data_IF_179040705139
#
_entry.id   IF_179040705139
#
_cell.length_a   1.000
_cell.length_b   1.000
_cell.length_c   1.000
_cell.angle_alpha   90.00
_cell.angle_beta   90.00
_cell.angle_gamma   90.00
#
_symmetry.space_group_name_H-M   'P 1'
#
loop_
_entity.id
_entity.type
_entity.pdbx_description
1 polymer ?
#
# COMPACT_ATOMS: atom_id res chain seq x y z
N UNK A 1 -15.88 27.90 -15.86
CA UNK A 1 -14.14 27.72 -16.24
C UNK A 1 -14.10 26.31 -16.20
N UNK A 2 -13.48 25.42 -14.79
CA UNK A 2 -13.39 24.21 -14.87
C UNK A 2 -13.71 22.93 -16.03
N UNK A 3 -14.75 23.25 -16.76
CA UNK A 3 -15.24 22.33 -17.94
C UNK A 3 -14.12 22.70 -19.17
N UNK A 4 -13.63 23.63 -19.21
CA UNK A 4 -12.99 23.73 -20.48
C UNK A 4 -11.35 23.78 -20.45
N UNK A 5 -10.64 23.29 -18.63
CA UNK A 5 -9.50 23.24 -18.40
C UNK A 5 -8.56 22.01 -19.65
N UNK A 6 -9.34 20.54 -19.48
CA UNK A 6 -9.24 19.39 -19.82
C UNK A 6 -8.03 18.75 -19.41
N UNK A 7 -7.35 18.05 -19.54
CA UNK A 7 -6.24 17.08 -18.64
C UNK A 7 -5.08 17.77 -19.21
N UNK A 8 -4.30 18.52 -19.85
CA UNK A 8 -3.06 19.01 -20.44
C UNK A 8 -2.12 19.94 -19.29
N UNK A 9 -3.53 20.46 -18.25
CA UNK A 9 -2.51 20.52 -16.87
C UNK A 9 -2.72 19.88 -15.80
N UNK A 10 -3.21 18.38 -15.96
CA UNK A 10 -2.81 17.51 -14.88
C UNK A 10 -1.66 16.20 -14.92
N UNK A 11 -0.69 17.13 -15.95
CA UNK A 11 0.66 16.22 -16.59
C UNK A 11 1.40 15.61 -14.85
N UNK A 12 1.68 14.82 -15.06
CA UNK A 12 2.22 13.75 -13.92
C UNK A 12 3.75 14.18 -13.65
N UNK A 13 3.82 14.98 -12.82
CA UNK A 13 5.49 15.58 -12.19
C UNK A 13 5.27 16.79 -12.27
N UNK A 14 4.01 17.34 -12.86
CA UNK A 14 4.07 19.09 -13.01
C UNK A 14 3.42 18.92 -11.31
N UNK A 15 4.03 20.00 -10.71
CA UNK A 15 3.16 21.06 -9.22
C UNK A 15 1.78 20.92 -10.00
N UNK A 16 0.69 21.41 -8.76
CA UNK A 16 -0.44 21.24 -9.00
C UNK A 16 -0.61 22.65 -9.38
N UNK A 17 -1.89 23.04 -10.45
CA UNK A 17 -2.32 24.63 -10.68
C UNK A 17 -2.71 25.33 -8.92
N UNK A 18 -1.99 26.80 -9.02
CA UNK A 18 -2.87 27.17 -7.72
C UNK A 18 -4.39 27.56 -7.88
N UNK A 19 -4.86 26.57 -7.66
CA UNK A 19 -6.00 27.23 -8.43
C UNK A 19 -6.62 28.62 -7.94
N UNK A 20 -6.50 28.71 -6.46
CA UNK A 20 -6.91 30.10 -5.67
C UNK A 20 -6.78 31.26 -6.69
N UNK A 21 -5.23 31.01 -7.10
CA UNK A 21 -4.97 32.67 -7.39
C UNK A 21 -4.90 32.52 -9.02
N UNK A 22 -4.93 31.66 -9.12
CA UNK A 22 -5.30 31.62 -11.17
C UNK A 22 -6.67 31.65 -11.33
N UNK A 23 -7.30 31.15 -11.20
CA UNK A 23 -8.62 31.25 -11.55
C UNK A 23 -9.91 32.02 -9.98
N UNK A 24 -9.54 32.28 -8.63
CA UNK A 24 -9.53 33.55 -7.75
C UNK A 24 -10.88 32.59 -7.08
N UNK A 25 -10.66 31.14 -6.98
CA UNK A 25 -11.57 30.34 -5.98
C UNK A 25 -11.78 30.91 -4.63
N UNK A 26 -12.36 31.07 -4.23
CA UNK A 26 -12.77 31.16 -2.23
C UNK A 26 -13.38 30.11 -1.57
N UNK A 27 -13.56 30.28 -0.38
CA UNK A 27 -14.70 29.19 0.32
C UNK A 27 -16.17 29.22 -0.09
N UNK A 28 -16.63 30.62 -0.86
CA UNK A 28 -18.13 30.93 -1.21
C UNK A 28 -18.23 29.50 -2.50
N UNK A 29 -16.92 29.36 -3.17
CA UNK A 29 -17.09 28.28 -4.11
C UNK A 29 -17.17 26.56 -3.60
N UNK A 30 -17.05 27.00 -2.47
CA UNK A 30 -16.67 25.43 -1.87
C UNK A 30 -18.50 24.54 -2.19
N UNK A 31 -19.70 24.87 -2.01
CA UNK A 31 -20.72 24.24 -2.44
C UNK A 31 -20.53 24.00 -4.07
N UNK A 32 -20.33 24.50 -4.66
CA UNK A 32 -20.52 24.46 -6.40
C UNK A 32 -19.15 23.68 -7.05
N UNK A 33 -18.12 23.85 -5.73
CA UNK A 33 -16.58 22.79 -6.75
C UNK A 33 -16.86 21.50 -5.74
N UNK A 34 -17.71 21.44 -4.88
CA UNK A 34 -18.63 20.03 -4.18
C UNK A 34 -19.08 19.52 -5.13
N UNK A 35 -20.09 20.24 -5.58
CA UNK A 35 -21.18 19.70 -6.57
C UNK A 35 -20.60 19.00 -7.63
N UNK A 36 -19.39 19.61 -8.19
CA UNK A 36 -18.95 19.37 -9.57
C UNK A 36 -18.00 18.08 -9.43
N UNK A 37 -17.44 17.98 -7.79
CA UNK A 37 -16.49 16.93 -7.58
C UNK A 37 -17.18 15.57 -7.89
N UNK A 38 -18.45 15.45 -7.17
CA UNK A 38 -19.18 14.77 -7.02
C UNK A 38 -20.12 14.40 -8.27
N UNK A 39 -20.08 14.91 -9.58
CA UNK A 39 -21.30 14.55 -10.76
C UNK A 39 -21.00 13.88 -11.04
N UNK A 40 -21.84 12.57 -11.29
CA UNK A 40 -21.63 11.25 -11.83
C UNK A 40 -21.29 11.82 -13.53
N UNK A 41 -22.13 12.66 -14.11
CA UNK A 41 -22.51 12.77 -15.47
C UNK A 41 -20.78 13.25 -15.63
N UNK A 42 -20.25 14.04 -14.93
CA UNK A 42 -18.97 15.09 -15.10
C UNK A 42 -17.91 13.58 -14.75
N UNK A 43 -17.81 12.73 -13.74
CA UNK A 43 -16.75 11.89 -13.66
C UNK A 43 -16.86 10.69 -14.55
N UNK A 44 -17.92 10.35 -15.45
CA UNK A 44 -18.03 9.04 -16.31
C UNK A 44 -17.81 9.74 -17.51
N UNK A 45 -17.80 10.91 -18.15
CA UNK A 45 -17.88 11.85 -19.25
C UNK A 45 -16.81 11.06 -20.33
N UNK A 46 -17.06 10.95 -21.48
CA UNK A 46 -16.09 10.67 -22.48
C UNK A 46 -14.67 11.26 -22.16
N UNK A 47 -13.46 10.79 -21.94
CA UNK A 47 -12.08 11.70 -21.74
C UNK A 47 -11.19 12.75 -22.62
N UNK A 48 -11.98 12.75 -24.19
CA UNK A 48 -11.69 13.32 -25.05
C UNK A 48 -12.43 14.68 -24.78
N UNK A 49 -13.68 14.42 -23.96
CA UNK A 49 -14.42 16.07 -23.57
C UNK A 49 -13.50 16.38 -22.05
N UNK A 50 -13.15 17.91 -22.43
CA UNK A 50 -12.32 18.46 -21.12
C UNK A 50 -13.35 18.29 -20.47
N UNK A 51 -14.63 18.42 -20.70
CA UNK A 51 -15.78 18.65 -18.99
C UNK A 51 -15.05 17.73 -18.20
N UNK A 52 -15.02 16.14 -18.45
CA UNK A 52 -14.31 14.89 -18.00
C UNK A 52 -13.46 15.02 -16.85
N UNK A 53 -12.63 15.96 -17.12
CA UNK A 53 -11.58 16.44 -16.41
C UNK A 53 -11.77 17.65 -15.52
N UNK A 54 -13.32 18.15 -15.46
CA UNK A 54 -13.61 19.07 -14.25
C UNK A 54 -13.22 18.81 -13.40
N UNK A 55 -14.37 17.47 -12.77
CA UNK A 55 -13.78 16.53 -11.52
C UNK A 55 -12.78 17.02 -10.60
N UNK A 56 -11.92 16.57 -11.49
CA UNK A 56 -10.34 16.51 -10.81
C UNK A 56 -9.54 17.60 -10.66
N UNK A 57 -10.15 18.71 -11.29
CA UNK A 57 -9.48 20.47 -10.84
C UNK A 57 -10.41 20.69 -9.69
N UNK A 58 -11.68 20.41 -9.72
CA UNK A 58 -12.46 20.22 -8.35
C UNK A 58 -12.14 19.72 -6.99
N UNK A 59 -11.55 18.89 -6.89
CA UNK A 59 -10.80 17.80 -5.89
C UNK A 59 -9.56 18.94 -6.13
N UNK A 60 -8.91 19.31 -6.02
CA UNK A 60 -7.57 19.62 -6.08
C UNK A 60 -8.12 21.13 -5.45
N UNK A 61 -9.07 21.64 -6.60
CA UNK A 61 -9.15 22.91 -5.67
C UNK A 61 -9.59 22.77 -3.72
N UNK A 62 -10.84 22.43 -3.80
CA UNK A 62 -11.20 21.76 -2.72
C UNK A 62 -9.79 21.60 -1.25
N UNK A 63 -8.79 21.00 -1.92
CA UNK A 63 -8.14 20.70 -1.27
C UNK A 63 -7.42 21.82 -0.74
N UNK A 64 -6.99 22.94 -1.83
CA UNK A 64 -6.46 24.39 -1.52
C UNK A 64 -6.90 25.16 -1.06
N UNK A 65 -8.22 25.04 -1.19
CA UNK A 65 -9.34 25.79 -0.10
C UNK A 65 -9.17 25.39 1.50
N UNK A 66 -8.73 23.89 1.52
CA UNK A 66 -9.22 23.64 3.08
C UNK A 66 -10.05 23.14 3.02
N UNK A 67 -11.49 22.58 1.96
CA UNK A 67 -12.98 23.15 2.23
C UNK A 67 -13.16 21.45 3.20
N UNK A 68 -13.03 21.48 4.75
CA UNK A 68 -13.79 20.16 5.70
C UNK A 68 -15.39 20.22 4.98
N UNK A 69 -16.31 20.72 4.87
CA UNK A 69 -17.52 20.58 4.49
C UNK A 69 -17.66 19.59 3.27
N UNK A 70 -16.50 19.42 2.61
CA UNK A 70 -16.09 18.40 1.03
C UNK A 70 -15.64 17.22 1.40
N UNK A 71 -15.17 17.01 2.76
CA UNK A 71 -14.82 15.47 2.96
C UNK A 71 -15.57 14.39 3.24
N UNK A 72 -17.37 14.30 3.82
CA UNK A 72 -18.09 13.87 3.50
C UNK A 72 -18.76 13.29 2.15
N UNK A 73 -18.87 14.13 1.26
CA UNK A 73 -19.28 14.07 0.38
C UNK A 73 -17.94 13.52 -0.86
N UNK A 74 -17.15 13.90 -0.51
CA UNK A 74 -16.13 13.12 -1.54
C UNK A 74 -15.97 11.78 -1.02
N UNK A 75 -16.46 11.49 0.29
CA UNK A 75 -16.20 9.97 0.99
C UNK A 75 -17.41 9.14 0.32
N UNK A 76 -18.21 9.79 0.11
CA UNK A 76 -19.96 9.14 -0.54
C UNK A 76 -19.60 8.89 -1.80
N UNK A 77 -18.92 8.75 -2.74
CA UNK A 77 -18.47 8.67 -4.02
C UNK A 77 -17.16 7.87 -4.12
N UNK A 78 -16.44 7.20 -3.18
CA UNK A 78 -15.25 6.32 -3.21
C UNK A 78 -15.79 4.92 -3.69
N UNK A 79 -16.81 4.63 -3.21
CA UNK A 79 -16.98 3.17 -4.01
C UNK A 79 -17.60 3.20 -5.26
N UNK A 80 -18.47 4.14 -5.96
CA UNK A 80 -18.66 4.71 -7.27
C UNK A 80 -17.18 4.69 -7.82
N UNK A 81 -16.26 5.65 -7.42
CA UNK A 81 -14.91 5.64 -7.95
C UNK A 81 -14.08 4.66 -8.14
N UNK A 82 -14.48 3.35 -7.17
CA UNK A 82 -13.24 2.25 -7.19
C UNK A 82 -11.85 2.05 -8.51
N UNK A 83 -12.78 2.09 -9.46
CA UNK A 83 -11.86 1.92 -10.60
C UNK A 83 -11.15 2.57 -11.45
N UNK A 84 -11.56 4.40 -11.03
CA UNK A 84 -10.85 5.65 -11.52
C UNK A 84 -9.82 5.93 -10.93
N UNK A 85 -8.70 5.53 -11.49
CA UNK A 85 -6.95 5.24 -11.35
C UNK A 85 -6.63 7.03 -10.86
N UNK A 86 -7.41 8.13 -11.46
CA UNK A 86 -6.99 9.41 -11.11
C UNK A 86 -7.85 9.67 -9.68
N UNK A 87 -8.81 9.02 -9.67
CA UNK A 87 -9.43 9.63 -8.09
C UNK A 87 -8.73 8.59 -7.35
N UNK A 88 -8.42 7.38 -7.17
CA UNK A 88 -7.63 6.67 -6.08
C UNK A 88 -6.10 7.80 -5.85
N UNK A 89 -5.39 8.13 -7.26
CA UNK A 89 -4.06 8.92 -7.02
C UNK A 89 -4.19 10.69 -6.62
N UNK A 90 -5.20 10.93 -6.55
CA UNK A 90 -5.19 11.85 -6.54
C UNK A 90 -6.12 12.52 -4.57
N UNK A 91 -7.09 11.70 -4.17
CA UNK A 91 -7.76 11.78 -3.11
C UNK A 91 -6.59 11.80 -1.81
N UNK A 92 -5.65 11.10 -1.63
CA UNK A 92 -4.52 10.96 -0.65
C UNK A 92 -4.57 12.50 -0.51
N UNK A 93 -3.57 13.10 -1.16
CA UNK A 93 -3.17 14.39 -1.48
C UNK A 93 -3.92 15.79 -1.48
N UNK A 94 -5.23 15.88 -1.95
CA UNK A 94 -6.40 16.36 -1.45
C UNK A 94 -6.61 16.09 0.02
N UNK A 95 -7.34 15.11 0.38
CA UNK A 95 -7.44 15.19 1.93
C UNK A 95 -6.57 15.74 2.88
N UNK A 96 -4.90 15.48 2.56
CA UNK A 96 -4.01 16.18 3.75
C UNK A 96 -4.13 17.21 3.31
N UNK A 97 -4.58 17.91 1.65
CA UNK A 97 -4.64 19.51 2.09
C UNK A 97 -5.82 20.06 2.95
N UNK A 98 -6.96 19.33 2.45
CA UNK A 98 -8.28 19.81 3.76
C UNK A 98 -7.10 19.75 5.14
N UNK A 99 -6.70 18.87 5.70
CA UNK A 99 -5.55 18.87 6.45
C UNK A 99 -6.71 18.42 7.87
N UNK A 100 -6.99 18.73 9.33
CA UNK A 100 -6.86 17.52 10.54
C UNK A 100 -8.47 16.89 10.65
N UNK A 101 -9.72 17.83 10.31
CA UNK A 101 -10.86 17.49 10.12
C UNK A 101 -10.79 16.25 8.94
N UNK A 102 -9.75 15.53 8.31
CA UNK A 102 -10.11 14.71 7.31
C UNK A 102 -9.73 13.32 8.30
N UNK A 103 -8.94 13.13 9.40
CA UNK A 103 -8.69 12.10 10.12
C UNK A 103 -9.57 11.09 10.86
N UNK A 104 -11.01 11.87 11.53
CA UNK A 104 -11.83 10.85 11.74
C UNK A 104 -12.28 10.37 10.82
N UNK A 105 -13.38 11.65 9.43
CA UNK A 105 -13.97 10.34 8.70
C UNK A 105 -13.66 9.59 7.60
N UNK A 106 -11.76 9.47 8.01
CA UNK A 106 -11.13 8.75 7.02
C UNK A 106 -10.66 7.22 7.88
N UNK A 107 -10.79 7.44 9.07
CA UNK A 107 -10.74 6.31 9.99
C UNK A 107 -11.71 5.45 9.76
N UNK A 108 -12.76 6.12 10.21
CA UNK A 108 -14.08 5.49 10.36
C UNK A 108 -14.97 4.33 8.92
N UNK A 109 -14.41 5.36 7.70
CA UNK A 109 -14.30 4.78 6.68
C UNK A 109 -13.47 2.92 6.14
N UNK A 110 -12.40 3.93 6.62
CA UNK A 110 -11.34 2.52 6.32
C UNK A 110 -11.77 1.40 7.70
N UNK A 111 -12.08 1.50 8.90
CA UNK A 111 -12.89 0.62 9.89
C UNK A 111 -13.82 -0.12 8.94
N UNK A 112 -14.65 0.49 8.76
CA UNK A 112 -15.94 -0.39 7.87
C UNK A 112 -15.72 -1.38 7.04
N UNK A 113 -16.39 -2.83 7.51
CA UNK A 113 -16.07 -3.23 6.47
C UNK A 113 -16.75 -4.03 5.45
N UNK A 114 -18.20 -2.94 5.69
CA UNK A 114 -18.89 -2.74 4.46
C UNK A 114 -18.43 -2.19 3.27
N UNK A 115 -17.37 -0.76 3.19
CA UNK A 115 -16.52 -0.23 2.33
C UNK A 115 -16.14 -1.42 1.55
N UNK A 116 -15.52 -1.29 0.03
CA UNK A 116 -15.07 -2.05 -0.86
C UNK A 116 -13.71 -2.04 -0.64
N UNK A 117 -12.55 -3.14 -0.61
CA UNK A 117 -11.68 -3.79 -0.35
C UNK A 117 -10.45 -1.85 -0.86
N UNK A 118 -10.65 -1.54 -2.01
CA UNK A 118 -9.81 -0.72 -2.78
C UNK A 118 -9.78 0.65 -2.14
N UNK A 119 -11.33 1.18 -1.92
CA UNK A 119 -11.56 2.28 -1.48
C UNK A 119 -11.07 2.39 -0.12
N UNK A 120 -11.26 1.19 0.75
CA UNK A 120 -10.39 1.29 2.33
C UNK A 120 -8.85 1.16 1.97
N UNK A 121 -8.59 0.84 0.74
CA UNK A 121 -6.83 0.84 0.68
C UNK A 121 -6.78 2.65 0.05
N UNK A 122 -7.33 2.98 -0.57
CA UNK A 122 -7.48 4.26 -0.49
C UNK A 122 -7.37 5.39 0.84
N UNK A 123 -8.62 4.93 1.08
CA UNK A 123 -8.86 5.62 2.61
C UNK A 123 -7.67 5.52 3.78
N UNK A 124 -6.68 4.52 3.74
CA UNK A 124 -5.55 3.97 4.80
C UNK A 124 -4.30 5.03 4.03
N UNK A 125 -4.24 5.10 2.36
CA UNK A 125 -3.22 5.96 2.03
C UNK A 125 -3.71 6.92 1.99
N UNK A 126 -4.79 8.07 2.34
CA UNK A 126 -4.94 8.79 3.29
C UNK A 126 -4.46 9.14 4.38
N UNK A 127 -4.94 7.93 5.30
CA UNK A 127 -4.14 8.39 6.89
C UNK A 127 -2.51 8.57 6.67
N UNK A 128 -1.78 7.68 5.48
CA UNK A 128 -0.60 7.92 5.14
C UNK A 128 0.16 9.45 5.05
N UNK A 129 -0.82 9.56 3.72
CA UNK A 129 -0.43 11.03 3.31
C UNK A 129 -0.84 12.22 3.97
N UNK A 130 -1.75 12.28 5.01
CA UNK A 130 -1.90 13.06 5.90
C UNK A 130 -0.98 13.10 7.25
N UNK A 131 -0.55 11.76 7.64
CA UNK A 131 0.89 11.57 9.03
C UNK A 131 1.99 11.80 7.97
N UNK A 132 2.31 11.81 6.78
CA UNK A 132 3.71 12.55 5.99
C UNK A 132 3.44 14.06 6.28
N UNK A 133 2.44 14.43 5.71
CA UNK A 133 2.32 16.14 5.14
C UNK A 133 1.88 16.94 6.50
N UNK A 134 1.40 16.71 8.11
CA UNK A 134 1.20 17.04 9.08
C UNK A 134 1.65 16.22 10.15
N UNK A 135 3.32 16.37 10.19
CA UNK A 135 3.83 15.81 11.51
C UNK A 135 3.39 15.38 12.70
N UNK A 136 2.38 16.42 13.27
CA UNK A 136 1.78 16.47 14.47
C UNK A 136 0.86 15.59 14.45
N UNK A 137 0.36 15.36 13.38
CA UNK A 137 -0.81 14.56 13.04
C UNK A 137 -0.52 12.95 12.76
N UNK A 138 0.96 12.91 12.60
CA UNK A 138 1.36 11.25 12.51
C UNK A 138 1.11 9.97 13.14
N UNK A 139 1.24 10.51 15.10
CA UNK A 139 0.76 9.65 15.76
C UNK A 139 -0.43 9.22 15.99
N UNK A 140 -1.60 9.94 15.86
CA UNK A 140 -2.89 9.62 15.38
C UNK A 140 -3.21 9.07 14.21
N UNK A 141 -2.65 8.90 13.35
CA UNK A 141 -2.55 8.34 11.61
C UNK A 141 -1.88 6.88 12.14
N UNK A 142 -0.99 7.07 12.69
CA UNK A 142 -0.71 5.67 13.05
C UNK A 142 -1.55 4.87 13.95
N UNK A 143 -2.26 5.20 15.47
CA UNK A 143 -2.87 4.59 15.99
C UNK A 143 -4.52 4.56 14.96
N UNK A 144 -4.65 5.17 13.94
CA UNK A 144 -6.20 4.98 13.44
C UNK A 144 -5.47 3.83 12.07
N UNK A 145 -4.50 3.45 11.95
CA UNK A 145 -4.11 2.22 10.93
C UNK A 145 -3.82 1.45 12.46
N UNK A 146 -3.00 0.88 13.31
CA UNK A 146 -3.09 0.07 14.24
C UNK A 146 -4.53 -0.39 14.51
N UNK A 147 -5.12 0.48 15.49
CA UNK A 147 -6.74 -0.11 15.32
C UNK A 147 -7.32 -1.13 15.11
N UNK A 148 -7.52 -1.15 13.19
CA UNK A 148 -8.11 -2.27 12.45
C UNK A 148 -6.82 -3.48 12.50
N UNK A 149 -5.46 -3.19 12.63
CA UNK A 149 -4.60 -4.23 12.75
C UNK A 149 -5.02 -5.24 13.93
N UNK A 150 -5.15 -4.55 15.21
CA UNK A 150 -5.01 -5.01 16.36
C UNK A 150 -6.47 -5.66 16.39
N UNK A 151 -7.35 -5.80 15.49
CA UNK A 151 -8.32 -6.81 14.90
C UNK A 151 -7.98 -7.98 13.97
N UNK A 152 -6.92 -7.72 13.79
CA UNK A 152 -6.43 -8.83 12.21
C UNK A 152 -7.26 -10.02 12.32
N UNK A 153 -7.87 -10.59 12.84
CA UNK A 153 -8.37 -11.78 13.01
C UNK A 153 -9.48 -12.10 11.95
N UNK A 154 -10.20 -10.21 11.71
CA UNK A 154 -11.71 -9.86 11.13
C UNK A 154 -11.44 -9.45 10.64
N UNK A 155 -10.05 -9.12 9.82
CA UNK A 155 -10.06 -8.56 8.46
C UNK A 155 -9.69 -9.89 7.27
N UNK A 156 -9.50 -9.45 6.24
CA UNK A 156 -8.80 -10.42 5.24
C UNK A 156 -6.67 -10.30 5.27
N UNK A 157 -6.17 -11.38 5.21
CA UNK A 157 -4.47 -11.28 5.22
C UNK A 157 -4.36 -9.79 4.22
N UNK A 158 -4.95 -9.97 3.05
CA UNK A 158 -4.75 -8.63 2.51
C UNK A 158 -4.86 -7.24 2.24
N UNK A 159 -6.34 -7.04 3.35
CA UNK A 159 -6.51 -5.87 4.23
C UNK A 159 -5.23 -5.80 5.03
N UNK A 160 -4.96 -6.57 6.01
CA UNK A 160 -3.90 -6.78 7.14
C UNK A 160 -2.13 -5.98 6.33
N UNK A 161 -2.04 -6.97 4.75
CA UNK A 161 -0.99 -6.07 4.24
C UNK A 161 -1.03 -4.78 4.20
N UNK A 162 -1.98 -4.74 3.13
CA UNK A 162 -2.38 -3.09 3.37
C UNK A 162 -1.67 -2.18 4.88
N UNK A 163 -2.52 -2.70 5.75
CA UNK A 163 -2.41 -1.95 7.06
C UNK A 163 -0.73 -1.86 7.75
N UNK A 164 -0.03 -3.01 7.43
CA UNK A 164 1.15 -3.32 7.36
C UNK A 164 2.46 -2.32 6.78
N UNK A 165 1.63 -1.94 5.23
CA UNK A 165 2.30 -1.89 4.21
C UNK A 165 2.17 0.59 5.14
N UNK A 166 1.19 0.57 4.88
CA UNK A 166 1.13 1.82 5.54
C UNK A 166 1.44 2.49 6.49
N UNK A 167 1.58 1.54 7.80
CA UNK A 167 2.84 1.92 9.05
C UNK A 167 4.38 1.65 8.76
N UNK A 168 4.50 1.04 7.34
CA UNK A 168 5.59 1.49 7.06
C UNK A 168 6.25 2.48 6.67
N UNK A 169 5.31 2.72 5.78
CA UNK A 169 5.10 3.97 4.91
C UNK A 169 5.08 5.51 6.03
N UNK A 170 4.73 4.97 7.11
CA UNK A 170 4.88 6.26 8.33
C UNK A 170 5.78 6.06 9.46
N UNK A 171 6.64 4.96 9.05
CA UNK A 171 7.88 4.86 9.44
C UNK A 171 7.43 4.15 10.95
N UNK A 172 6.32 3.63 11.60
CA UNK A 172 6.18 3.17 12.74
C UNK A 172 6.08 2.21 13.27
N UNK A 173 8.06 2.94 13.66
CA UNK A 173 8.86 1.74 14.65
C UNK A 173 7.75 0.95 16.23
N UNK A 174 7.43 1.71 16.33
CA UNK A 174 6.33 1.76 17.45
C UNK A 174 5.05 0.59 17.39
N UNK A 175 4.67 0.26 16.12
CA UNK A 175 3.48 -0.16 15.95
C UNK A 175 4.15 -1.97 15.65
N UNK A 176 6.05 -1.82 15.52
CA UNK A 176 6.46 -3.44 15.42
C UNK A 176 5.78 -4.78 16.24
N UNK A 177 5.88 -4.35 17.42
CA UNK A 177 4.74 -5.77 18.32
C UNK A 177 3.84 -6.41 17.91
N UNK A 178 2.21 -5.05 17.20
CA UNK A 178 1.66 -5.58 16.60
C UNK A 178 1.50 -6.62 15.48
N UNK A 179 2.38 -5.65 14.83
CA UNK A 179 3.03 -6.22 13.32
C UNK A 179 3.24 -7.58 13.77
N UNK A 180 3.94 -8.01 14.33
CA UNK A 180 4.54 -9.15 15.01
C UNK A 180 3.42 -10.27 15.06
N UNK A 181 2.76 -9.70 16.06
CA UNK A 181 1.42 -10.53 16.21
C UNK A 181 0.74 -11.37 15.41
N UNK A 182 0.42 -10.31 14.03
CA UNK A 182 -0.55 -10.56 13.05
C UNK A 182 0.42 -11.64 12.30
N UNK A 183 1.83 -11.74 12.01
CA UNK A 183 2.87 -12.22 11.15
C UNK A 183 2.39 -13.84 12.07
N UNK A 184 2.84 -13.80 13.14
CA UNK A 184 3.43 -15.08 13.75
C UNK A 184 1.41 -15.50 13.99
N UNK A 185 0.96 -15.14 13.83
CA UNK A 185 -0.51 -15.67 13.86
C UNK A 185 -1.16 -15.75 12.32
N UNK A 186 -0.29 -15.21 10.89
CA UNK A 186 -0.42 -16.07 9.78
C UNK A 186 -1.85 -15.04 9.29
N UNK A 187 -1.93 -13.93 9.54
CA UNK A 187 -3.09 -12.84 8.96
C UNK A 187 -2.46 -11.82 8.31
N UNK A 188 -1.68 -12.11 8.07
CA UNK A 188 -0.91 -11.05 6.40
C UNK A 188 -0.41 -11.69 5.81
N UNK A 189 -0.80 -11.54 4.30
CA UNK A 189 -0.68 -11.82 3.26
C UNK A 189 0.77 -11.07 2.67
N UNK A 190 1.84 -11.74 2.08
CA UNK A 190 3.29 -11.54 1.81
C UNK A 190 3.70 -10.67 0.51
N UNK A 191 2.95 -10.49 -0.24
CA UNK A 191 2.83 -10.10 -1.50
C UNK A 191 3.21 -8.56 -1.87
N UNK A 192 2.27 -7.80 -0.38
CA UNK A 192 3.17 -7.03 -0.34
C UNK A 192 4.11 -6.46 -0.06
N UNK A 193 4.63 -6.89 1.45
CA UNK A 193 5.55 -6.39 2.34
C UNK A 193 6.65 -7.02 2.88
N UNK A 194 6.52 -8.47 2.24
CA UNK A 194 7.69 -9.76 2.14
C UNK A 194 6.98 -10.39 3.59
N UNK A 195 8.02 -11.05 4.20
CA UNK A 195 7.68 -11.59 5.99
C UNK A 195 8.23 -10.73 6.63
N UNK A 196 8.22 -10.75 8.00
CA UNK A 196 8.61 -10.42 8.95
C UNK A 196 10.14 -9.98 9.13
N UNK A 197 11.04 -10.74 7.86
CA UNK A 197 12.30 -10.11 8.32
C UNK A 197 12.38 -9.02 7.49
N UNK A 198 11.48 -8.87 6.38
CA UNK A 198 11.75 -7.77 5.41
C UNK A 198 10.87 -6.55 6.09
N UNK A 199 9.95 -6.60 6.90
CA UNK A 199 9.14 -5.33 7.52
C UNK A 199 10.15 -4.66 8.61
N UNK A 200 10.94 -5.77 9.80
CA UNK A 200 12.10 -5.52 10.36
C UNK A 200 13.06 -5.00 10.12
N UNK A 201 13.38 -5.04 8.46
CA UNK A 201 14.14 -4.67 8.07
C UNK A 201 13.70 -2.83 7.45
N UNK A 202 12.60 -2.84 7.00
CA UNK A 202 11.79 -1.89 6.30
C UNK A 202 11.53 -0.63 8.08
N UNK A 203 11.13 -1.25 9.11
CA UNK A 203 11.10 -0.80 10.24
C UNK A 203 12.51 -0.05 10.59
N UNK A 204 13.70 -0.44 10.06
CA UNK A 204 15.25 -0.61 10.55
C UNK A 204 15.58 -1.16 11.89
N UNK A 205 14.90 -2.03 11.90
CA UNK A 205 15.22 -2.60 13.42
C UNK A 205 16.05 -3.83 12.87
N UNK A 206 16.08 -4.02 11.60
CA UNK A 206 17.33 -5.08 11.38
C UNK A 206 18.29 -4.58 10.17
N UNK A 207 19.69 -4.38 10.23
CA UNK A 207 20.50 -4.17 9.15
C UNK A 207 20.39 -4.71 7.89
N UNK A 208 20.70 -4.38 6.55
CA UNK A 208 20.80 -5.85 5.68
C UNK A 208 21.71 -7.36 5.67
N UNK A 209 22.89 -7.16 6.49
CA UNK A 209 23.66 -7.73 6.66
C UNK A 209 22.55 -9.32 8.13
N UNK A 210 22.33 -8.84 9.11
CA UNK A 210 21.33 -9.07 10.44
C UNK A 210 19.98 -9.80 9.52
N UNK A 211 19.43 -9.37 8.62
CA UNK A 211 18.52 -10.22 7.48
C UNK A 211 18.99 -11.42 7.00
N UNK A 212 19.94 -10.87 6.29
CA UNK A 212 21.02 -12.05 5.08
C UNK A 212 21.60 -13.07 6.02
N UNK A 213 22.39 -12.72 7.20
CA UNK A 213 22.33 -14.01 8.30
C UNK A 213 21.63 -15.00 8.92
N UNK A 214 20.37 -14.57 9.59
CA UNK A 214 18.87 -14.87 9.78
C UNK A 214 18.67 -15.70 8.37
N UNK A 215 18.07 -15.68 7.02
CA UNK A 215 17.91 -16.89 5.88
C UNK A 215 18.98 -17.32 5.89
N UNK A 216 19.91 -17.27 6.03
CA UNK A 216 21.61 -18.11 5.52
C UNK A 216 21.24 -18.89 6.90
N UNK A 217 21.22 -19.07 8.05
CA UNK A 217 21.10 -20.11 9.54
C UNK A 217 19.90 -20.55 9.12
N UNK A 218 18.50 -20.35 8.50
CA UNK A 218 17.31 -20.38 8.63
C UNK A 218 17.69 -21.98 7.24
N UNK A 219 18.23 -21.37 6.21
CA UNK A 219 18.29 -22.37 5.03
C UNK A 219 19.40 -23.81 5.60
N UNK A 220 20.27 -23.06 6.27
CA UNK A 220 21.49 -24.25 6.61
C UNK A 220 21.00 -25.20 7.64
N UNK A 221 19.78 -24.84 8.54
CA UNK A 221 19.09 -25.76 9.70
C UNK A 221 18.20 -26.65 8.68
N UNK A 222 17.67 -26.19 7.37
CA UNK A 222 16.49 -26.81 6.89
C UNK A 222 17.36 -27.91 5.68
N UNK A 223 18.44 -27.64 5.29
CA UNK A 223 19.33 -28.61 4.57
C UNK A 223 20.11 -29.29 5.48
N UNK A 224 20.48 -29.29 7.24
CA UNK A 224 21.02 -30.31 7.80
C UNK A 224 19.61 -31.13 8.16
N UNK A 225 18.46 -30.82 8.24
CA UNK A 225 17.76 -31.49 9.04
C UNK A 225 16.82 -32.36 7.76
N UNK A 226 16.92 -31.74 6.49
CA UNK A 226 16.97 -32.47 5.50
C UNK A 226 17.59 -33.38 4.91
N UNK A 227 18.85 -33.60 5.82
CA UNK A 227 20.21 -34.57 4.99
C UNK A 227 19.44 -35.68 6.24
N UNK A 228 20.05 -35.28 6.99
CA UNK A 228 19.72 -36.14 8.42
C UNK A 228 18.36 -37.33 8.33
N UNK A 229 17.54 -36.87 6.98
CA UNK A 229 16.48 -37.60 7.16
C UNK A 229 16.49 -38.35 6.02
N UNK A 230 17.90 -38.19 5.34
CA UNK A 230 17.70 -39.46 4.03
C UNK A 230 18.72 -40.34 4.40
N UNK A 231 18.13 -42.12 4.15
CA UNK A 231 18.74 -42.98 4.80
C UNK A 231 20.72 -42.85 4.13
N UNK A 232 21.29 -43.48 4.60
CA UNK A 232 22.51 -43.90 4.70
C UNK A 232 22.61 -44.85 3.37
N UNK A 233 22.66 -43.90 2.04
CA UNK A 233 23.24 -45.82 1.34
C UNK A 233 24.65 -45.40 1.26
N UNK A 234 25.23 -45.89 1.11
CA UNK A 234 26.55 -45.69 0.51
C UNK A 234 26.65 -45.17 -0.63
N UNK A 235 27.20 -44.18 -1.01
CA UNK A 235 27.73 -43.50 -2.60
C UNK A 235 28.39 -44.51 -3.25
N UNK A 236 27.74 -45.25 -4.19
CA UNK A 236 29.04 -46.23 -5.45
C UNK A 236 30.03 -44.83 -5.95
N UNK A 237 30.97 -45.03 -5.94
CA UNK A 237 31.96 -44.21 -6.20
C UNK A 237 32.12 -44.97 -7.52
N UNK A 238 32.07 -43.57 -8.54
CA UNK A 238 33.00 -43.91 -9.69
C UNK A 238 34.13 -44.05 -9.80
N UNK A 239 34.63 -45.40 -9.87
CA UNK A 239 35.81 -45.93 -9.82
C UNK A 239 36.39 -47.10 -9.28
N UNK A 240 36.35 -47.95 -10.17
CA UNK A 240 36.99 -49.44 -10.03
C UNK A 240 36.46 -50.70 -10.44
N UNK A 241 36.87 -50.95 -11.58
CA UNK A 241 36.87 -52.20 -12.11
C UNK A 241 38.23 -52.27 -12.85
N UNK A 242 39.34 -52.54 -12.77
CA UNK A 242 40.48 -53.11 -13.02
C UNK A 242 40.23 -54.53 -13.11
N UNK A 243 39.60 -55.20 -14.78
CA UNK A 243 39.82 -55.97 -15.26
C UNK A 243 41.41 -56.59 -15.16
N UNK A 244 42.01 -57.43 -14.43
CA UNK A 244 42.48 -58.39 -15.00
C UNK A 244 43.01 -59.75 -16.13
N UNK A 245 43.94 -59.58 -16.54
CA UNK A 245 44.31 -60.13 -17.76
C UNK A 245 44.14 -61.56 -17.24
N UNK A 246 43.86 -62.22 -18.05
CA UNK A 246 43.64 -63.99 -17.87
C UNK A 246 44.88 -64.68 -19.13
N UNK A 247 45.58 -65.90 -18.64
CA UNK A 247 47.15 -65.95 -19.37
C UNK A 247 46.13 -67.12 -20.23
N UNK A 248 47.13 -66.98 -21.76
CA UNK A 248 46.77 -67.85 -22.82
C UNK A 248 47.46 -69.50 -22.49
N UNK A 249 46.67 -69.91 -22.46
CA UNK A 249 46.59 -72.02 -23.20
C UNK A 249 46.93 -72.03 -24.05
N UNK A 250 48.02 -72.76 -24.58
CA UNK A 250 48.78 -73.30 -25.20
C UNK A 250 48.25 -74.81 -25.85
N UNK A 251 48.06 -75.91 -26.64
CA UNK A 251 48.40 -77.19 -26.70
C UNK A 251 46.86 -77.45 -27.46
N UNK A 252 47.58 -78.44 -28.49
CA UNK A 252 48.08 -78.79 -28.97
C UNK A 252 47.70 -79.51 -30.87
#
# INVERSE_FOLDING_TARGET
MLLQLGEKRLRPHHKWIDYLREYGFTEADIPELTRMAIDQELNWAESDNPESWAPVHAWRALGQLKAEDAIEPLLSIFSAMEENDWFNEEMPEVFALIGSGALSPTRDFLENPKNPFYCRWTAADILVKLGQTHPEMRAACVAALEAPLKQYANNSPEMNGVLVNSLLDLAARESAPIIEQAYAAKWVDFAMCGDWLDVQRHLGLLSPAEVYERRHRVDAERLRVKTSKLPASPSKGFGAETAQKKPKKKSK
#
